data_IF_162476575634
#
_entry.id   IF_162476575634
#
_cell.length_a   1.000
_cell.length_b   1.000
_cell.length_c   1.000
_cell.angle_alpha   90.00
_cell.angle_beta   90.00
_cell.angle_gamma   90.00
#
_symmetry.space_group_name_H-M   'P 1'
#
loop_
_entity.id
_entity.type
_entity.pdbx_description
1 polymer ?
#
# COMPACT_ATOMS: atom_id res chain seq x y z
N UNK A 1 21.93 -19.42 -10.39
CA UNK A 1 21.07 -18.39 -11.10
C UNK A 1 21.04 -18.30 -12.80
N UNK A 2 19.20 -18.81 -13.14
CA UNK A 2 19.66 -19.08 -14.66
C UNK A 2 19.81 -18.04 -15.43
N UNK A 3 20.48 -17.27 -16.25
CA UNK A 3 20.24 -15.44 -16.82
C UNK A 3 19.38 -15.68 -17.47
N UNK A 4 19.54 -17.12 -18.21
CA UNK A 4 18.63 -17.03 -20.16
C UNK A 4 16.64 -16.94 -19.75
N UNK A 5 16.05 -16.69 -18.93
CA UNK A 5 14.79 -16.51 -18.48
C UNK A 5 14.15 -15.37 -18.96
N UNK A 6 13.41 -15.20 -19.91
CA UNK A 6 12.54 -14.07 -20.45
C UNK A 6 12.04 -13.24 -19.32
N UNK A 7 12.41 -11.89 -19.07
CA UNK A 7 11.79 -10.88 -18.23
C UNK A 7 10.29 -11.35 -17.77
N UNK A 8 9.31 -11.06 -19.02
CA UNK A 8 8.25 -10.95 -18.08
C UNK A 8 7.72 -12.81 -17.53
N UNK A 9 8.66 -13.92 -17.48
CA UNK A 9 8.65 -15.15 -17.20
C UNK A 9 9.23 -14.87 -15.16
N UNK A 10 10.09 -14.30 -15.34
CA UNK A 10 10.77 -13.78 -14.43
C UNK A 10 10.38 -12.77 -13.12
N UNK A 11 9.25 -11.81 -13.78
CA UNK A 11 8.42 -10.72 -13.36
C UNK A 11 7.29 -11.20 -12.69
N UNK A 12 7.05 -11.80 -13.62
CA UNK A 12 5.58 -13.12 -13.22
C UNK A 12 5.80 -13.82 -12.29
N UNK A 13 7.02 -13.95 -11.96
CA UNK A 13 7.48 -15.16 -10.47
C UNK A 13 7.41 -14.48 -9.85
N UNK A 14 8.15 -13.48 -9.85
CA UNK A 14 8.55 -12.20 -8.64
C UNK A 14 7.32 -11.95 -7.87
N UNK A 15 6.01 -11.68 -8.94
CA UNK A 15 4.74 -11.51 -8.50
C UNK A 15 4.71 -12.56 -7.29
N UNK A 16 4.66 -14.28 -7.96
CA UNK A 16 4.02 -14.95 -7.03
C UNK A 16 4.47 -15.07 -5.60
N UNK A 17 6.17 -14.98 -5.68
CA UNK A 17 6.62 -15.14 -4.48
C UNK A 17 6.61 -13.88 -3.43
N UNK A 18 6.50 -12.86 -4.70
CA UNK A 18 6.05 -11.91 -3.19
C UNK A 18 4.49 -12.11 -2.75
N UNK A 19 3.46 -12.97 -3.70
CA UNK A 19 2.05 -12.97 -2.91
C UNK A 19 2.16 -14.40 -2.09
N UNK A 20 2.97 -15.12 -2.23
CA UNK A 20 3.84 -16.19 -1.22
C UNK A 20 3.86 -16.25 0.04
N UNK A 21 4.94 -15.26 0.34
CA UNK A 21 5.89 -14.74 1.53
C UNK A 21 6.64 -15.92 1.93
N UNK A 22 7.38 -16.06 3.23
CA UNK A 22 8.40 -16.61 3.31
C UNK A 22 7.82 -18.02 3.65
N UNK A 23 6.83 -18.19 3.78
CA UNK A 23 6.04 -19.33 4.92
C UNK A 23 5.26 -20.47 3.69
N UNK A 24 5.71 -20.88 2.56
CA UNK A 24 5.54 -22.31 2.25
C UNK A 24 6.67 -23.24 1.60
N UNK A 25 6.92 -24.22 3.10
CA UNK A 25 7.40 -25.30 2.69
C UNK A 25 6.47 -26.59 2.06
N UNK A 26 6.97 -27.05 1.06
CA UNK A 26 6.23 -28.22 0.35
C UNK A 26 6.20 -29.39 0.97
N UNK A 27 5.79 -30.12 0.89
CA UNK A 27 5.37 -31.83 1.61
C UNK A 27 6.20 -32.03 0.33
N UNK A 28 7.09 -33.10 0.47
CA UNK A 28 8.16 -34.12 0.04
C UNK A 28 7.44 -35.29 -0.72
N UNK A 29 7.66 -34.99 -1.87
CA UNK A 29 7.34 -36.23 -2.99
C UNK A 29 7.91 -37.85 -2.47
N UNK A 30 6.97 -38.39 -2.04
CA UNK A 30 7.33 -39.74 -2.05
C UNK A 30 7.73 -40.96 -3.03
N UNK A 31 8.94 -41.14 -3.09
CA UNK A 31 9.37 -41.45 -4.16
C UNK A 31 10.28 -43.29 -3.52
N UNK A 32 9.61 -44.52 -3.97
CA UNK A 32 10.00 -45.98 -3.78
C UNK A 32 11.68 -46.25 -4.38
N UNK A 33 11.87 -47.14 -3.83
CA UNK A 33 12.56 -48.03 -4.37
C UNK A 33 14.26 -48.09 -4.68
N UNK A 34 15.12 -48.71 -4.30
CA UNK A 34 16.80 -48.65 -4.27
C UNK A 34 17.55 -49.25 -3.18
N UNK A 35 17.27 -50.65 -3.32
CA UNK A 35 18.36 -51.54 -2.40
C UNK A 35 19.37 -52.09 -2.88
N UNK A 36 20.52 -51.99 -1.96
CA UNK A 36 22.15 -52.90 -1.89
C UNK A 36 22.80 -52.51 -1.13
N UNK A 37 23.13 -53.48 -0.18
CA UNK A 37 24.46 -53.67 0.26
C UNK A 37 25.63 -53.01 1.41
N UNK A 38 25.51 -53.26 2.89
CA UNK A 38 25.91 -52.65 3.69
C UNK A 38 27.31 -53.85 3.46
N UNK A 39 28.32 -53.52 4.58
CA UNK A 39 28.61 -53.81 5.95
C UNK A 39 29.24 -52.78 6.78
N UNK A 40 29.48 -53.10 7.69
CA UNK A 40 30.66 -52.46 8.66
C UNK A 40 30.32 -51.83 10.42
N UNK A 41 29.61 -52.19 11.25
CA UNK A 41 29.62 -52.05 12.20
C UNK A 41 30.68 -50.70 13.00
N UNK A 42 29.69 -49.97 13.36
CA UNK A 42 29.97 -48.84 14.20
C UNK A 42 28.96 -48.61 15.33
N UNK A 43 28.77 -48.90 16.50
CA UNK A 43 27.84 -49.19 17.58
C UNK A 43 27.67 -47.57 18.18
N UNK A 44 26.81 -47.11 17.36
CA UNK A 44 25.94 -45.78 18.13
C UNK A 44 25.20 -45.91 19.39
N UNK A 45 25.40 -45.11 20.35
CA UNK A 45 24.59 -45.55 22.06
C UNK A 45 22.96 -45.27 21.37
N UNK A 46 22.08 -46.31 22.40
CA UNK A 46 20.72 -46.37 21.96
C UNK A 46 19.62 -45.17 22.06
N UNK A 47 19.20 -44.92 21.15
CA UNK A 47 17.86 -43.77 21.34
C UNK A 47 17.28 -43.61 22.14
N UNK A 48 17.70 -42.67 23.55
CA UNK A 48 17.02 -42.27 24.04
C UNK A 48 14.95 -42.31 24.07
N UNK A 49 14.21 -42.39 24.07
CA UNK A 49 13.03 -42.50 23.87
C UNK A 49 12.37 -41.22 24.59
N UNK A 50 12.37 -40.41 23.59
CA UNK A 50 11.76 -38.55 23.81
C UNK A 50 10.78 -38.47 24.34
N UNK A 51 10.74 -38.22 25.96
CA UNK A 51 9.49 -38.34 26.71
C UNK A 51 8.77 -36.41 25.83
N UNK A 52 7.66 -36.92 25.90
CA UNK A 52 6.90 -35.23 25.74
C UNK A 52 7.85 -34.29 26.51
N UNK A 53 8.54 -33.19 25.36
CA UNK A 53 8.66 -32.19 25.80
C UNK A 53 7.32 -30.97 26.19
N UNK A 54 6.93 -30.95 27.39
CA UNK A 54 5.92 -30.34 27.65
C UNK A 54 6.20 -28.64 27.06
N UNK A 55 4.83 -28.11 26.28
CA UNK A 55 5.36 -26.72 25.71
C UNK A 55 5.52 -26.12 26.85
N UNK A 56 6.01 -26.01 27.54
CA UNK A 56 6.48 -24.14 28.36
C UNK A 56 6.46 -22.79 27.75
N UNK A 57 5.14 -22.31 28.23
CA UNK A 57 5.15 -21.49 27.84
C UNK A 57 5.64 -20.12 28.55
N UNK A 58 6.32 -19.55 27.90
CA UNK A 58 7.56 -18.42 28.21
C UNK A 58 6.48 -17.27 28.81
N UNK A 59 6.94 -17.19 30.27
CA UNK A 59 6.24 -16.09 31.31
C UNK A 59 6.89 -15.00 31.10
N UNK A 60 6.29 -13.26 31.50
CA UNK A 60 6.93 -12.13 31.63
C UNK A 60 8.00 -12.06 32.66
N UNK A 61 8.27 -12.88 33.63
CA UNK A 61 9.03 -13.29 34.46
C UNK A 61 10.23 -13.64 33.71
N UNK A 62 10.32 -14.47 32.87
CA UNK A 62 11.57 -15.62 32.14
C UNK A 62 12.15 -14.06 31.50
N UNK A 63 11.63 -13.11 31.31
CA UNK A 63 12.51 -11.87 30.70
C UNK A 63 12.65 -10.97 31.69
N UNK A 64 12.70 -11.01 32.90
CA UNK A 64 13.36 -9.96 34.03
C UNK A 64 14.20 -9.40 34.33
N UNK A 65 15.11 -9.97 33.73
CA UNK A 65 17.18 -10.08 33.84
C UNK A 65 17.04 -9.27 32.56
N UNK A 66 16.57 -8.97 31.33
CA UNK A 66 16.40 -8.26 30.18
C UNK A 66 16.33 -6.71 30.56
N UNK A 67 17.14 -6.22 30.26
CA UNK A 67 17.44 -4.42 30.41
C UNK A 67 17.19 -3.99 29.07
N UNK A 68 15.73 -3.77 29.00
CA UNK A 68 14.93 -3.34 27.44
C UNK A 68 15.92 -2.31 27.03
N UNK A 69 15.91 -0.82 28.03
CA UNK A 69 16.63 0.45 28.06
C UNK A 69 17.94 0.51 27.08
N UNK A 70 18.59 -0.58 27.54
CA UNK A 70 20.07 -1.04 26.88
C UNK A 70 20.40 -1.35 25.47
N UNK A 71 19.57 -1.92 24.90
CA UNK A 71 19.04 -2.35 23.48
C UNK A 71 19.00 -1.60 22.83
N UNK A 72 20.05 -1.63 21.38
CA UNK A 72 20.43 -0.75 20.34
C UNK A 72 20.26 -1.46 19.02
N UNK A 73 20.43 -0.89 17.70
CA UNK A 73 20.28 -1.66 16.48
C UNK A 73 20.94 -2.48 16.01
N UNK A 74 21.97 -3.14 17.06
CA UNK A 74 22.95 -4.36 16.85
C UNK A 74 22.72 -5.04 18.00
N UNK A 75 21.54 -4.93 18.62
CA UNK A 75 21.34 -6.09 19.90
C UNK A 75 20.59 -6.85 18.86
N UNK A 76 20.63 -8.44 19.57
CA UNK A 76 19.83 -9.51 18.55
C UNK A 76 18.35 -9.66 19.48
N UNK A 77 17.73 -9.43 18.11
CA UNK A 77 15.99 -9.33 18.61
C UNK A 77 15.60 -10.38 18.22
N UNK A 78 16.37 -11.46 17.56
CA UNK A 78 16.11 -13.11 17.68
C UNK A 78 14.69 -13.21 18.55
N UNK A 79 15.95 -13.73 19.71
CA UNK A 79 14.97 -14.38 21.15
C UNK A 79 13.67 -14.09 21.12
N UNK A 80 13.47 -12.40 21.13
CA UNK A 80 12.16 -11.78 21.41
C UNK A 80 11.38 -13.05 20.44
N UNK A 81 11.32 -12.54 19.18
CA UNK A 81 10.28 -13.06 18.04
C UNK A 81 10.15 -14.58 18.40
N UNK A 82 10.65 -15.55 18.89
CA UNK A 82 10.36 -17.33 18.77
C UNK A 82 8.90 -17.14 19.27
N UNK A 83 8.82 -18.72 19.02
CA UNK A 83 7.53 -19.42 19.49
C UNK A 83 7.48 -19.38 21.20
N UNK A 84 6.20 -18.72 21.30
CA UNK A 84 5.75 -18.61 22.75
C UNK A 84 5.97 -17.24 23.92
N UNK A 85 7.17 -16.52 23.44
CA UNK A 85 7.43 -15.20 23.81
C UNK A 85 6.04 -14.61 24.11
N UNK A 86 5.72 -14.00 25.40
CA UNK A 86 4.46 -13.50 25.02
C UNK A 86 4.54 -11.72 24.59
N UNK A 87 3.21 -11.47 23.40
CA UNK A 87 3.10 -10.26 22.66
C UNK A 87 3.67 -9.14 23.38
N UNK A 88 3.57 -9.16 24.92
CA UNK A 88 3.89 -7.56 25.76
C UNK A 88 5.59 -7.45 25.51
N UNK A 89 6.26 -8.53 25.65
CA UNK A 89 7.52 -8.68 25.40
C UNK A 89 8.50 -8.72 23.99
N UNK A 90 7.51 -8.55 23.27
CA UNK A 90 7.72 -8.93 21.45
C UNK A 90 8.23 -7.29 21.22
N UNK A 91 6.31 -6.51 21.96
CA UNK A 91 6.07 -5.22 21.75
C UNK A 91 7.56 -4.53 22.29
N UNK A 92 7.65 -4.75 23.53
CA UNK A 92 8.49 -3.77 24.27
C UNK A 92 10.00 -3.89 23.07
N UNK A 93 10.67 -4.80 22.87
CA UNK A 93 11.68 -5.15 21.98
C UNK A 93 11.16 -4.63 20.60
N UNK A 94 10.30 -5.11 19.91
CA UNK A 94 10.49 -4.27 17.92
C UNK A 94 10.35 -2.81 18.35
N UNK A 95 9.81 -1.96 19.62
CA UNK A 95 9.54 -0.58 19.91
C UNK A 95 11.07 -0.25 19.68
N UNK A 96 12.00 -0.73 21.02
CA UNK A 96 13.35 -0.65 20.60
C UNK A 96 14.33 -0.82 19.51
N UNK A 97 13.93 -1.43 18.74
CA UNK A 97 14.52 -1.77 17.09
C UNK A 97 13.75 -0.53 16.34
N UNK A 98 12.67 -0.31 15.97
CA UNK A 98 12.20 0.64 15.64
C UNK A 98 12.29 2.42 16.14
N UNK A 99 12.86 2.53 17.25
CA UNK A 99 13.44 3.65 17.48
C UNK A 99 15.27 3.54 17.30
N UNK A 100 15.70 2.38 17.78
CA UNK A 100 16.87 2.58 17.27
C UNK A 100 17.48 2.26 16.04
N UNK A 101 17.00 1.73 15.15
CA UNK A 101 17.63 1.46 13.99
C UNK A 101 17.50 2.81 12.48
N UNK A 102 18.53 3.26 12.31
CA UNK A 102 18.30 4.11 11.70
C UNK A 102 17.40 4.07 10.19
N UNK A 103 17.39 3.08 9.51
CA UNK A 103 16.46 2.53 8.46
C UNK A 103 14.87 2.83 8.89
N UNK A 104 14.77 2.30 10.39
CA UNK A 104 13.54 2.70 10.82
C UNK A 104 12.92 3.88 11.82
N UNK A 105 13.72 4.75 12.34
CA UNK A 105 14.00 5.90 12.75
C UNK A 105 14.10 7.15 12.57
N UNK A 106 13.94 7.02 10.65
CA UNK A 106 14.30 8.48 9.72
C UNK A 106 12.48 9.07 9.94
N UNK A 107 12.45 9.57 10.96
CA UNK A 107 11.12 10.36 10.80
C UNK A 107 11.03 11.41 10.48
N UNK A 108 10.75 11.22 9.21
CA UNK A 108 10.40 13.09 8.82
C UNK A 108 10.23 13.44 9.41
N UNK A 109 9.88 15.68 9.58
CA UNK A 109 9.87 16.50 10.01
C UNK A 109 8.09 16.88 9.79
N UNK A 110 7.00 15.76 9.46
CA UNK A 110 5.80 16.25 9.11
C UNK A 110 5.23 15.31 9.83
N UNK A 111 5.05 14.49 10.86
CA UNK A 111 4.12 14.05 10.76
C UNK A 111 3.38 13.95 12.48
N UNK A 112 2.48 15.18 12.39
CA UNK A 112 1.47 15.04 13.68
C UNK A 112 1.20 13.98 14.11
N UNK A 113 0.87 12.86 13.51
CA UNK A 113 0.21 11.95 13.93
C UNK A 113 1.90 10.32 14.62
N UNK A 114 2.74 10.77 14.51
CA UNK A 114 3.69 9.84 15.13
C UNK A 114 3.87 9.74 16.75
N UNK A 115 3.47 10.34 17.56
CA UNK A 115 2.97 9.91 18.86
C UNK A 115 3.04 9.01 19.36
N UNK A 116 3.04 8.47 20.56
CA UNK A 116 2.64 7.84 21.53
C UNK A 116 1.02 7.86 21.74
N UNK A 117 -0.04 7.36 21.26
CA UNK A 117 -0.69 7.62 22.05
C UNK A 117 -1.42 6.40 23.31
N UNK A 118 -0.36 5.50 23.54
CA UNK A 118 -0.76 4.80 25.08
C UNK A 118 0.21 5.54 25.87
N UNK A 119 1.05 6.79 25.91
CA UNK A 119 1.67 7.52 26.88
C UNK A 119 0.32 7.75 28.08
N UNK A 120 0.88 7.82 29.27
CA UNK A 120 -0.26 7.80 29.51
C UNK A 120 -0.30 9.93 29.89
N UNK A 121 0.79 10.45 29.74
CA UNK A 121 0.61 12.09 29.43
C UNK A 121 -0.10 12.22 28.30
N UNK A 122 -0.45 11.72 27.77
CA UNK A 122 -1.19 12.09 26.42
C UNK A 122 -2.67 11.62 26.15
N UNK A 123 -2.66 9.98 26.72
CA UNK A 123 -4.03 9.38 26.55
C UNK A 123 -5.21 9.88 27.43
N UNK A 124 -5.74 9.93 27.40
CA UNK A 124 -7.19 10.20 28.23
C UNK A 124 -7.67 9.40 29.01
N UNK A 125 -7.62 9.04 30.57
CA UNK A 125 -7.63 7.68 31.17
C UNK A 125 -8.68 6.89 30.67
N UNK A 126 -8.19 5.39 30.80
CA UNK A 126 -9.70 4.50 30.31
C UNK A 126 -10.02 4.83 31.28
N UNK A 127 -11.77 4.41 30.40
CA UNK A 127 -13.03 4.91 31.01
C UNK A 127 -13.30 6.44 30.51
N UNK A 128 -12.70 7.48 30.39
CA UNK A 128 -13.28 9.08 30.25
C UNK A 128 -13.37 8.96 28.83
N UNK A 129 -13.39 8.62 27.85
CA UNK A 129 -13.68 8.33 26.45
C UNK A 129 -14.86 7.18 26.65
N UNK A 130 -15.74 7.33 25.86
CA UNK A 130 -16.95 6.54 25.99
C UNK A 130 -17.72 6.54 24.58
N UNK A 131 -17.38 5.78 23.26
CA UNK A 131 -17.67 5.59 22.04
C UNK A 131 -19.10 5.01 21.86
N UNK A 132 -19.60 5.91 21.27
CA UNK A 132 -20.79 5.77 20.63
C UNK A 132 -21.41 4.20 19.57
N UNK A 133 -19.74 3.94 19.14
CA UNK A 133 -19.65 2.17 18.56
C UNK A 133 -19.46 1.57 19.34
N UNK A 134 -19.97 0.23 19.23
CA UNK A 134 -19.27 -0.88 20.00
C UNK A 134 -18.87 -1.82 18.80
N UNK A 135 -17.82 -2.26 18.51
CA UNK A 135 -18.31 -3.24 18.19
C UNK A 135 -17.92 -4.68 18.47
N UNK A 136 -19.01 -5.19 17.36
CA UNK A 136 -19.45 -6.41 16.39
C UNK A 136 -20.66 -5.81 17.16
N UNK A 137 -21.44 -5.05 17.67
CA UNK A 137 -22.75 -4.83 18.15
C UNK A 137 -23.95 -3.48 17.35
N UNK A 138 -22.78 -2.37 16.85
CA UNK A 138 -23.00 -1.44 15.88
C UNK A 138 -23.05 -0.21 17.08
N UNK A 139 -23.89 0.63 16.50
CA UNK A 139 -24.13 2.00 16.80
C UNK A 139 -24.58 1.70 18.10
N UNK A 140 -24.81 2.80 19.23
CA UNK A 140 -25.52 2.53 20.19
C UNK A 140 -27.32 3.26 19.72
N UNK A 141 -28.31 2.77 20.12
CA UNK A 141 -29.89 3.01 20.09
C UNK A 141 -30.03 4.37 20.18
N UNK A 142 -30.91 4.50 19.54
CA UNK A 142 -31.63 6.28 19.92
C UNK A 142 -31.97 6.29 21.44
N UNK A 143 -32.53 5.29 22.55
CA UNK A 143 -32.81 5.09 23.79
C UNK A 143 -31.02 5.02 24.54
N UNK A 144 -30.19 4.69 23.97
CA UNK A 144 -28.91 4.36 24.82
C UNK A 144 -28.42 5.98 24.63
N UNK A 145 -28.52 6.48 23.40
CA UNK A 145 -28.16 8.04 23.17
C UNK A 145 -28.89 9.52 23.87
N UNK A 146 -30.14 8.98 23.92
CA UNK A 146 -30.71 9.58 24.79
C UNK A 146 -30.42 9.79 26.36
N UNK A 147 -30.23 8.49 26.79
CA UNK A 147 -29.62 8.09 28.27
C UNK A 147 -28.21 8.75 28.41
N UNK A 148 -27.64 8.50 27.36
CA UNK A 148 -26.34 9.69 27.39
C UNK A 148 -26.12 11.15 28.00
N UNK A 149 -26.90 11.36 26.94
CA UNK A 149 -27.58 13.24 26.93
C UNK A 149 -27.96 13.80 28.15
N UNK A 150 -28.44 12.56 28.96
CA UNK A 150 -29.30 13.10 30.39
C UNK A 150 -27.91 12.99 31.25
N UNK A 151 -27.04 12.20 31.19
CA UNK A 151 -25.35 12.58 31.95
C UNK A 151 -24.95 13.59 32.47
N UNK A 152 -25.36 14.66 31.34
CA UNK A 152 -24.49 15.79 31.85
C UNK A 152 -23.12 15.97 31.06
N UNK A 153 -23.05 17.15 30.58
CA UNK A 153 -21.98 17.60 30.29
C UNK A 153 -20.73 18.16 30.86
N UNK A 154 -19.63 17.94 31.53
CA UNK A 154 -18.51 18.56 32.33
C UNK A 154 -18.61 20.46 32.45
N UNK A 155 -19.12 20.81 33.16
CA UNK A 155 -19.09 22.43 33.30
C UNK A 155 -17.34 23.05 32.81
N UNK A 156 -17.44 23.55 32.03
CA UNK A 156 -16.89 24.77 31.02
C UNK A 156 -15.61 25.47 31.87
N UNK A 157 -14.31 25.41 32.36
CA UNK A 157 -13.09 25.65 32.73
C UNK A 157 -13.83 27.09 32.62
N UNK A 158 -13.87 27.72 33.28
CA UNK A 158 -14.24 29.62 33.75
C UNK A 158 -13.05 30.00 33.35
N UNK A 159 -13.05 31.05 32.58
CA UNK A 159 -12.22 32.12 32.42
C UNK A 159 -11.91 32.84 33.05
N UNK A 160 -10.15 33.32 33.36
CA UNK A 160 -9.65 34.30 34.45
C UNK A 160 -9.46 35.46 33.00
N UNK A 161 -9.97 36.63 33.17
CA UNK A 161 -9.49 38.04 31.99
C UNK A 161 -8.25 38.09 32.31
N UNK A 162 -7.29 38.61 31.07
CA UNK A 162 -7.64 40.28 31.32
C UNK A 162 -7.28 40.86 29.85
N UNK A 163 -8.19 41.54 29.48
CA UNK A 163 -7.95 42.49 28.00
C UNK A 163 -7.48 43.71 28.11
N UNK A 164 -6.82 44.54 27.32
CA UNK A 164 -8.08 45.64 26.41
C UNK A 164 -7.79 45.07 24.82
N UNK A 165 -8.23 44.63 23.77
CA UNK A 165 -9.65 45.68 23.65
C UNK A 165 -9.54 46.96 22.43
N UNK A 166 -9.81 46.62 21.40
CA UNK A 166 -10.56 47.54 20.49
C UNK A 166 -11.53 46.99 19.37
N UNK A 167 -12.50 47.57 19.43
CA UNK A 167 -14.04 46.81 19.19
C UNK A 167 -14.05 48.01 17.73
N UNK A 168 -14.27 47.44 16.75
CA UNK A 168 -15.97 47.63 16.33
C UNK A 168 -16.38 47.39 14.47
N UNK A 169 -17.10 47.12 14.19
CA UNK A 169 -18.07 46.58 13.09
C UNK A 169 -17.80 47.06 11.83
N UNK A 170 -18.55 46.11 10.84
CA UNK A 170 -18.09 46.82 9.57
C UNK A 170 -18.39 47.43 8.14
N UNK A 171 -18.68 48.33 8.06
CA UNK A 171 -18.74 48.88 6.77
C UNK A 171 -19.28 48.52 5.47
N UNK A 172 -19.97 48.21 4.32
CA UNK A 172 -20.18 47.48 3.16
C UNK A 172 -19.80 49.41 2.27
N UNK A 173 -19.83 49.49 1.00
CA UNK A 173 -18.40 50.47 0.29
C UNK A 173 -19.61 51.41 -0.35
N UNK A 174 -18.41 52.19 -0.40
CA UNK A 174 -18.69 53.33 -1.74
C UNK A 174 -18.26 53.17 -3.13
N UNK A 175 -19.41 53.41 -4.21
CA UNK A 175 -19.00 53.51 -5.58
C UNK A 175 -17.35 54.59 -5.77
N UNK A 176 -16.92 53.65 -7.03
CA UNK A 176 -16.74 54.44 -8.09
C UNK A 176 -15.50 55.49 -8.36
N UNK A 177 -14.24 55.47 -8.80
CA UNK A 177 -14.11 55.77 -10.26
C UNK A 177 -12.30 55.85 -10.45
N UNK A 178 -12.12 55.26 -11.56
CA UNK A 178 -10.91 55.75 -12.58
C UNK A 178 -9.47 55.45 -11.93
N UNK A 179 -8.62 54.25 -12.94
CA UNK A 179 -7.49 54.15 -12.59
C UNK A 179 -6.87 53.15 -13.63
N UNK A 180 -6.96 53.27 -15.10
CA UNK A 180 -6.45 52.76 -16.05
C UNK A 180 -6.19 50.92 -16.48
N UNK A 181 -6.72 50.27 -17.63
CA UNK A 181 -6.87 49.34 -17.72
C UNK A 181 -5.19 48.90 -18.55
N UNK A 182 -4.68 47.93 -17.51
CA UNK A 182 -4.13 47.04 -18.27
C UNK A 182 -4.75 45.22 -18.43
N UNK A 183 -5.45 45.00 -19.41
CA UNK A 183 -5.99 43.58 -19.96
C UNK A 183 -4.92 42.85 -20.14
N UNK A 184 -4.62 41.89 -19.70
CA UNK A 184 -4.27 40.54 -20.28
C UNK A 184 -4.22 39.67 -18.95
N UNK A 185 -4.59 38.48 -18.93
CA UNK A 185 -5.22 37.60 -19.87
C UNK A 185 -6.03 36.55 -18.99
N UNK A 186 -7.39 36.04 -19.87
CA UNK A 186 -8.00 35.07 -19.46
C UNK A 186 -7.31 33.68 -19.14
N UNK A 187 -7.28 33.47 -17.61
CA UNK A 187 -7.15 32.22 -17.08
C UNK A 187 -7.21 31.05 -17.84
N UNK A 188 -6.46 30.80 -19.02
CA UNK A 188 -6.41 29.39 -20.01
C UNK A 188 -6.91 28.35 -18.47
N UNK A 189 -7.85 27.57 -18.71
CA UNK A 189 -8.32 26.41 -17.93
C UNK A 189 -6.70 25.46 -18.45
N UNK A 190 -5.78 25.04 -16.76
CA UNK A 190 -4.69 24.43 -16.95
C UNK A 190 -4.56 23.33 -18.00
N UNK A 191 -4.32 23.28 -18.34
CA UNK A 191 -3.96 22.24 -19.91
C UNK A 191 -3.41 20.91 -19.72
N UNK A 192 -4.11 19.67 -19.88
CA UNK A 192 -2.96 18.49 -19.01
C UNK A 192 -2.45 18.07 -20.00
N UNK A 193 -0.80 18.08 -19.07
CA UNK A 193 0.02 17.41 -19.91
C UNK A 193 0.31 15.85 -19.59
N UNK A 194 0.59 14.95 -20.77
CA UNK A 194 1.05 13.94 -20.10
C UNK A 194 2.48 13.34 -20.90
N UNK A 195 3.46 12.98 -19.75
CA UNK A 195 4.70 12.77 -20.08
C UNK A 195 5.63 11.58 -19.90
N UNK A 196 6.41 10.74 -19.90
CA UNK A 196 7.33 9.74 -19.40
C UNK A 196 7.93 10.42 -18.06
N UNK A 197 7.84 9.58 -17.02
CA UNK A 197 8.34 10.59 -15.70
C UNK A 197 9.14 9.17 -14.77
N UNK A 198 10.20 9.79 -13.90
CA UNK A 198 9.77 8.56 -12.93
C UNK A 198 9.43 8.71 -11.93
N UNK A 199 8.88 6.90 -11.04
CA UNK A 199 7.48 7.10 -10.32
C UNK A 199 7.72 7.55 -9.02
N UNK A 200 9.35 7.50 -8.78
CA UNK A 200 10.21 7.75 -7.53
C UNK A 200 9.60 9.76 -7.25
N UNK A 201 8.83 10.17 -7.70
CA UNK A 201 8.09 11.82 -7.26
C UNK A 201 7.19 11.66 -5.75
N UNK A 202 7.28 12.80 -4.98
CA UNK A 202 6.94 12.86 -3.76
C UNK A 202 5.30 13.06 -4.17
N UNK A 203 5.00 13.81 -5.13
CA UNK A 203 3.27 13.66 -5.23
C UNK A 203 3.15 12.38 -6.12
N UNK A 204 4.00 11.55 -7.13
CA UNK A 204 3.14 10.27 -7.97
C UNK A 204 3.36 9.47 -6.81
N UNK A 205 4.01 9.16 -5.54
CA UNK A 205 3.90 8.59 -4.34
C UNK A 205 2.42 8.96 -3.85
N UNK A 206 1.83 10.12 -3.81
CA UNK A 206 0.46 10.43 -3.39
C UNK A 206 -0.18 9.67 -4.09
N UNK A 207 -0.41 9.90 -5.17
CA UNK A 207 -1.03 9.26 -6.25
C UNK A 207 -1.17 8.16 -6.43
N UNK A 208 -0.33 6.95 -5.84
CA UNK A 208 0.03 5.54 -6.08
C UNK A 208 -0.59 4.95 -4.89
N UNK A 209 -0.22 5.90 -4.18
CA UNK A 209 -1.02 5.41 -2.42
C UNK A 209 -2.73 5.33 -2.75
N UNK A 210 -2.85 6.55 -3.34
CA UNK A 210 -4.77 6.34 -3.52
C UNK A 210 -5.13 5.40 -4.70
N UNK A 211 -3.98 5.33 -5.37
CA UNK A 211 -4.71 4.27 -6.33
C UNK A 211 -4.78 2.84 -5.59
N UNK A 212 -3.93 2.61 -4.78
CA UNK A 212 -3.70 1.57 -3.72
C UNK A 212 -4.85 1.48 -2.83
N UNK A 213 -5.07 2.39 -2.21
CA UNK A 213 -6.16 2.46 -1.36
C UNK A 213 -7.81 2.26 -2.24
N UNK A 214 -7.60 3.03 -3.05
CA UNK A 214 -8.87 2.77 -4.25
C UNK A 214 -9.62 1.21 -4.54
N UNK A 215 -8.03 0.63 -4.91
CA UNK A 215 -7.71 -1.07 -5.07
C UNK A 215 -7.96 -2.19 -4.15
N UNK A 216 -7.89 -1.31 -2.76
CA UNK A 216 -8.33 -1.85 -1.69
C UNK A 216 -9.46 -2.58 -1.28
N UNK A 217 -10.22 -1.06 -1.46
CA UNK A 217 -11.69 -0.54 -1.13
C UNK A 217 -12.66 -2.19 -2.17
N UNK A 218 -12.01 -2.34 -3.44
CA UNK A 218 -12.73 -3.27 -4.45
C UNK A 218 -12.14 -4.50 -4.41
N UNK A 219 -11.18 -4.82 -3.79
CA UNK A 219 -10.72 -6.11 -3.81
C UNK A 219 -9.77 -6.93 -2.80
N UNK A 220 -10.01 -8.07 -2.48
CA UNK A 220 -9.22 -8.70 -1.83
C UNK A 220 -7.73 -8.78 -2.07
N UNK A 221 -7.14 -8.38 -1.01
CA UNK A 221 -5.63 -8.68 -1.32
C UNK A 221 -4.71 -9.43 -2.08
N UNK A 222 -5.62 -10.98 -1.83
CA UNK A 222 -5.24 -12.23 -2.92
C UNK A 222 -5.19 -11.97 -4.40
N UNK A 223 -6.43 -10.71 -4.40
CA UNK A 223 -6.83 -10.75 -6.04
C UNK A 223 -5.99 -8.94 -6.51
N UNK A 224 -5.31 -8.27 -5.92
CA UNK A 224 -4.97 -7.06 -6.28
C UNK A 224 -3.02 -7.22 -6.84
N UNK A 225 -3.05 -7.25 -8.27
CA UNK A 225 -2.14 -6.91 -8.92
C UNK A 225 -0.97 -5.73 -9.16
N UNK A 226 -0.98 -5.19 -8.58
CA UNK A 226 -0.13 -3.92 -8.10
C UNK A 226 1.20 -4.03 -8.49
N UNK A 227 2.00 -3.37 -8.73
CA UNK A 227 3.17 -3.17 -8.66
C UNK A 227 3.82 -2.11 -8.01
N UNK A 228 4.59 -2.23 -7.42
CA UNK A 228 5.67 -1.42 -6.34
C UNK A 228 6.31 -0.50 -6.93
N UNK A 229 6.87 0.55 -6.43
CA UNK A 229 7.66 1.68 -7.11
C UNK A 229 9.05 1.60 -7.74
N UNK A 230 9.84 0.56 -7.19
CA UNK A 230 10.88 -0.29 -7.65
C UNK A 230 10.92 -0.85 -8.72
N UNK A 231 10.01 -1.62 -9.12
CA UNK A 231 9.54 -2.36 -9.78
C UNK A 231 9.10 -1.65 -11.35
N UNK A 232 8.05 -0.47 -10.68
CA UNK A 232 8.13 0.54 -11.89
C UNK A 232 8.90 1.75 -12.50
N UNK A 233 10.32 1.59 -11.33
CA UNK A 233 11.86 2.16 -12.06
C UNK A 233 12.49 1.76 -12.70
N UNK A 234 12.05 -0.05 -13.25
CA UNK A 234 13.05 -0.30 -14.33
C UNK A 234 13.09 -0.32 -15.47
N UNK A 235 14.42 -0.21 -15.77
CA UNK A 235 14.73 0.46 -17.29
C UNK A 235 13.52 0.06 -18.37
N UNK A 236 13.06 -1.02 -18.29
CA UNK A 236 12.22 -1.72 -19.40
C UNK A 236 10.63 -1.10 -19.12
N UNK A 237 10.25 -0.01 -18.52
CA UNK A 237 9.25 0.14 -17.99
C UNK A 237 9.01 2.04 -18.61
N UNK A 238 7.88 1.74 -19.46
CA UNK A 238 7.58 3.42 -19.20
C UNK A 238 6.00 3.82 -18.08
N UNK A 239 6.73 4.52 -17.31
CA UNK A 239 5.66 5.40 -16.63
C UNK A 239 4.95 6.47 -17.06
N UNK A 240 4.42 6.86 -17.58
CA UNK A 240 3.31 8.02 -17.67
C UNK A 240 2.58 8.41 -16.44
N UNK A 241 3.21 10.21 -16.66
CA UNK A 241 2.25 10.87 -15.88
C UNK A 241 1.31 11.69 -16.23
N UNK A 242 -0.05 12.09 -15.95
CA UNK A 242 -0.81 12.99 -16.62
C UNK A 242 -1.20 13.81 -15.31
N UNK A 243 -0.26 15.04 -16.03
CA UNK A 243 -0.54 16.76 -14.69
C UNK A 243 -1.40 17.55 -15.31
N UNK A 244 -1.94 18.09 -14.75
CA UNK A 244 -3.06 19.25 -14.61
C UNK A 244 -2.04 20.33 -13.36
N UNK A 245 -2.31 21.62 -14.03
CA UNK A 245 -1.35 22.49 -13.25
C UNK A 245 -0.02 22.63 -12.70
N UNK A 246 0.56 21.51 -13.17
CA UNK A 246 1.64 21.07 -12.60
C UNK A 246 1.26 19.87 -11.66
N UNK A 247 -0.14 19.38 -11.11
CA UNK A 247 -0.20 18.36 -10.27
C UNK A 247 -0.34 16.87 -10.92
N UNK A 248 0.06 15.99 -10.44
CA UNK A 248 -0.14 14.38 -10.85
C UNK A 248 -1.54 14.14 -10.71
N UNK A 249 -2.14 13.96 -11.83
CA UNK A 249 -4.00 13.62 -11.53
C UNK A 249 -4.05 12.28 -12.18
N UNK A 250 -3.05 11.24 -12.59
CA UNK A 250 -3.53 10.07 -13.19
C UNK A 250 -2.05 9.80 -13.60
N UNK A 251 -1.76 8.23 -13.83
CA UNK A 251 -0.52 7.60 -14.13
C UNK A 251 -1.01 6.37 -14.78
N UNK A 252 -0.27 5.90 -15.63
CA UNK A 252 -0.28 4.61 -16.39
C UNK A 252 1.23 3.68 -16.53
N UNK A 253 1.24 2.45 -16.33
CA UNK A 253 2.79 1.88 -17.08
C UNK A 253 2.50 0.87 -18.01
N UNK A 254 3.89 1.13 -19.08
CA UNK A 254 3.64 0.02 -19.75
C UNK A 254 5.39 -0.87 -19.79
N UNK A 255 5.20 -2.30 -19.11
CA UNK A 255 6.04 -3.51 -19.02
C UNK A 255 6.38 -3.69 -20.43
N UNK A 256 7.50 -3.17 -20.60
CA UNK A 256 7.92 -4.21 -22.13
C UNK A 256 8.04 -5.59 -22.01
N UNK A 257 8.05 -6.54 -22.43
CA UNK A 257 8.50 -7.89 -22.44
C UNK A 257 9.32 -8.29 -23.81
N UNK A 258 9.24 -9.57 -23.78
CA UNK A 258 9.90 -9.99 -25.17
C UNK A 258 9.10 -10.33 -26.13
N UNK A 259 9.67 -10.45 -27.36
CA UNK A 259 9.04 -11.02 -28.50
C UNK A 259 7.71 -10.21 -29.06
N UNK A 260 8.14 -9.06 -28.89
CA UNK A 260 7.09 -7.62 -29.33
C UNK A 260 6.15 -7.76 -28.63
N UNK A 261 5.90 -8.07 -26.98
CA UNK A 261 4.77 -8.05 -26.44
C UNK A 261 5.18 -7.12 -25.03
N UNK A 262 4.23 -6.07 -24.73
CA UNK A 262 4.05 -5.73 -23.83
C UNK A 262 2.39 -5.41 -22.74
N UNK A 263 2.79 -5.33 -21.04
CA UNK A 263 2.00 -5.42 -20.87
C UNK A 263 1.29 -4.25 -19.94
N UNK A 264 0.21 -3.43 -19.79
CA UNK A 264 -0.52 -2.00 -19.11
C UNK A 264 -0.62 -2.75 -18.12
N UNK A 265 -0.42 -1.57 -17.42
CA UNK A 265 -0.31 -1.37 -16.30
C UNK A 265 -0.70 -0.03 -15.12
N UNK A 266 -1.24 -0.25 -14.24
CA UNK A 266 -1.12 1.09 -12.92
C UNK A 266 -1.80 2.35 -13.20
N UNK A 267 -2.70 1.65 -13.92
CA UNK A 267 -3.74 3.01 -14.91
C UNK A 267 -4.48 3.38 -13.56
N UNK A 268 -4.50 4.94 -13.46
CA UNK A 268 -5.06 5.37 -12.23
C UNK A 268 -5.24 6.41 -12.54
N UNK A 269 -6.72 7.54 -12.73
CA UNK A 269 -7.11 8.97 -12.65
C UNK A 269 -7.86 8.95 -11.40
N UNK A 270 -7.38 10.35 -10.54
CA UNK A 270 -7.85 10.54 -9.58
C UNK A 270 -9.45 11.03 -9.46
N UNK A 271 -10.27 10.72 -8.66
CA UNK A 271 -11.76 11.08 -9.11
C UNK A 271 -12.58 12.28 -9.16
N UNK A 272 -11.37 13.55 -8.96
CA UNK A 272 -11.55 14.82 -9.08
C UNK A 272 -11.33 14.89 -10.17
N UNK A 273 -10.08 14.24 -11.40
CA UNK A 273 -10.00 14.59 -12.61
C UNK A 273 -10.79 13.83 -13.61
N UNK A 274 -11.95 12.46 -12.98
CA UNK A 274 -12.91 12.34 -14.00
C UNK A 274 -13.45 12.78 -14.94
N UNK A 275 -14.10 12.56 -15.88
CA UNK A 275 -15.02 13.23 -17.27
C UNK A 275 -13.78 13.83 -18.44
N UNK A 276 -12.71 13.77 -17.81
CA UNK A 276 -11.55 15.04 -18.79
C UNK A 276 -11.49 13.74 -19.81
N UNK A 277 -11.52 12.87 -20.01
CA UNK A 277 -11.45 11.27 -20.97
C UNK A 277 -9.83 11.04 -20.69
N UNK A 278 -9.19 11.51 -19.32
CA UNK A 278 -7.80 11.43 -19.36
C UNK A 278 -7.13 9.62 -19.27
N UNK A 279 -8.20 8.86 -18.84
CA UNK A 279 -7.97 7.34 -19.30
C UNK A 279 -7.42 7.00 -20.72
N UNK A 280 -8.56 7.44 -21.36
CA UNK A 280 -7.96 7.36 -22.95
C UNK A 280 -7.07 8.46 -23.47
N UNK A 281 -6.61 9.37 -23.08
CA UNK A 281 -5.61 9.96 -23.39
C UNK A 281 -4.12 9.35 -22.88
N UNK A 282 -4.20 8.80 -21.43
CA UNK A 282 -3.01 8.35 -21.07
C UNK A 282 -2.81 6.83 -21.50
N UNK A 283 -4.02 6.15 -21.82
CA UNK A 283 -3.95 4.38 -22.60
C UNK A 283 -3.58 4.87 -24.33
N UNK A 284 -3.62 6.09 -25.10
CA UNK A 284 -3.35 6.39 -26.24
C UNK A 284 -1.94 6.71 -26.32
N UNK A 285 -0.86 7.52 -24.80
CA UNK A 285 -0.06 7.53 -24.67
C UNK A 285 0.89 6.52 -24.59
N UNK A 286 0.40 5.34 -23.80
CA UNK A 286 1.14 4.19 -23.88
C UNK A 286 1.12 3.62 -24.91
N UNK A 287 0.06 3.19 -26.24
CA UNK A 287 0.38 2.52 -26.86
C UNK A 287 1.60 3.29 -27.70
N UNK A 288 0.97 4.79 -28.29
CA UNK A 288 2.11 5.14 -28.64
C UNK A 288 3.71 5.18 -28.27
N UNK A 289 3.98 4.79 -27.15
CA UNK A 289 5.18 4.77 -26.32
C UNK A 289 5.39 3.65 -26.74
N UNK A 290 4.77 2.23 -26.72
CA UNK A 290 4.75 0.95 -27.16
C UNK A 290 4.82 0.68 -28.82
N UNK A 291 4.53 1.71 -29.55
CA UNK A 291 4.85 1.55 -31.03
C UNK A 291 6.28 1.66 -31.41
N UNK A 292 6.58 3.01 -30.15
CA UNK A 292 7.99 3.59 -30.32
C UNK A 292 8.75 2.38 -29.87
N UNK A 293 8.35 1.71 -29.08
CA UNK A 293 9.32 0.30 -28.77
C UNK A 293 9.16 -0.97 -29.38
N UNK A 294 8.94 -1.19 -30.89
CA UNK A 294 8.58 -2.05 -31.83
C UNK A 294 7.53 -3.24 -30.94
N UNK A 295 6.44 -2.42 -30.26
CA UNK A 295 6.06 -3.84 -29.56
C UNK A 295 4.69 -4.11 -30.46
N UNK A 296 4.30 -4.98 -30.83
CA UNK A 296 2.96 -5.53 -31.74
C UNK A 296 1.79 -5.86 -31.12
N UNK A 297 1.91 -6.50 -29.77
CA UNK A 297 0.46 -6.93 -28.96
C UNK A 297 0.66 -6.29 -27.49
N UNK A 298 -0.13 -5.32 -27.14
CA UNK A 298 -0.90 -5.32 -25.55
C UNK A 298 -1.54 -6.06 -25.15
N UNK A 299 -1.13 -6.32 -23.51
CA UNK A 299 -1.94 -7.12 -22.90
C UNK A 299 -2.14 -6.77 -21.87
N UNK A 300 -3.11 -6.85 -21.03
CA UNK A 300 -3.41 -6.51 -19.73
C UNK A 300 -4.39 -7.02 -18.70
N UNK A 301 -4.32 -7.13 -17.91
CA UNK A 301 -5.30 -7.58 -16.52
C UNK A 301 -5.64 -6.34 -15.83
N UNK A 302 -7.37 -6.88 -15.70
CA UNK A 302 -8.49 -5.91 -14.97
C UNK A 302 -9.18 -6.97 -14.05
N UNK A 303 -9.16 -5.93 -12.95
CA UNK A 303 -10.21 -6.52 -11.94
C UNK A 303 -11.98 -6.11 -12.55
N UNK A 304 -12.92 -7.42 -12.17
CA UNK A 304 -14.10 -7.20 -12.72
C UNK A 304 -15.25 -5.82 -12.10
N UNK A 305 -14.93 -5.88 -11.16
CA UNK A 305 -15.38 -4.27 -10.51
C UNK A 305 -14.88 -3.01 -11.12
N UNK A 306 -14.59 -2.88 -11.99
CA UNK A 306 -13.78 -1.73 -12.48
C UNK A 306 -14.30 -1.48 -13.56
N UNK A 307 -15.65 -1.25 -14.30
CA UNK A 307 -16.71 -0.96 -15.35
C UNK A 307 -15.94 0.14 -16.08
N UNK A 308 -15.28 1.35 -15.63
CA UNK A 308 -15.34 2.32 -16.49
C UNK A 308 -13.56 1.82 -17.41
N UNK A 309 -13.05 1.06 -16.53
CA UNK A 309 -11.92 0.42 -17.19
C UNK A 309 -12.27 -0.28 -18.28
N UNK A 310 -13.22 -1.59 -18.23
CA UNK A 310 -13.67 -2.45 -18.88
C UNK A 310 -14.09 -1.83 -20.25
N UNK A 311 -14.89 -0.67 -19.53
CA UNK A 311 -15.26 -0.08 -20.81
C UNK A 311 -14.27 0.63 -21.79
N UNK A 312 -13.50 1.59 -21.10
CA UNK A 312 -12.34 2.04 -21.85
C UNK A 312 -11.81 1.21 -22.74
N UNK A 313 -11.24 -0.15 -22.09
CA UNK A 313 -10.45 -0.94 -22.55
C UNK A 313 -11.00 -1.41 -24.03
N UNK A 314 -12.72 -2.30 -24.28
CA UNK A 314 -13.41 -2.47 -24.73
C UNK A 314 -13.57 -1.43 -26.24
N UNK A 315 -14.02 -0.10 -25.52
CA UNK A 315 -14.30 0.74 -26.87
C UNK A 315 -12.26 1.21 -27.63
N UNK A 316 -11.69 1.15 -26.99
CA UNK A 316 -10.41 1.73 -27.49
C UNK A 316 -9.74 0.26 -28.10
N UNK A 317 -10.57 -0.72 -28.92
CA UNK A 317 -10.30 -2.04 -29.51
C UNK A 317 -9.44 -3.05 -28.97
N UNK A 318 -9.62 -3.44 -27.51
CA UNK A 318 -9.13 -4.55 -26.72
C UNK A 318 -10.25 -5.58 -26.94
N UNK A 319 -9.66 -6.96 -27.14
CA UNK A 319 -10.24 -8.13 -27.11
C UNK A 319 -10.32 -8.93 -25.84
N UNK A 320 -11.11 -9.46 -25.28
CA UNK A 320 -10.82 -10.27 -23.82
C UNK A 320 -10.45 -11.69 -24.28
N UNK A 321 -9.79 -12.12 -23.11
CA UNK A 321 -8.60 -13.49 -23.55
C UNK A 321 -8.14 -14.20 -22.16
N UNK A 322 -7.92 -15.27 -22.62
CA UNK A 322 -7.52 -15.71 -21.31
C UNK A 322 -6.57 -15.45 -20.22
N UNK A 323 -6.03 -15.98 -19.18
CA UNK A 323 -4.73 -15.17 -18.51
C UNK A 323 -3.42 -15.28 -19.25
N UNK A 324 -2.42 -14.57 -19.15
CA UNK A 324 -1.11 -14.82 -19.75
C UNK A 324 0.33 -14.73 -18.71
N UNK A 325 1.36 -15.13 -19.27
CA UNK A 325 2.20 -15.03 -18.39
C UNK A 325 2.09 -15.86 -17.26
N UNK A 326 2.05 -15.35 -16.13
CA UNK A 326 2.02 -16.44 -14.83
C UNK A 326 0.63 -16.17 -13.97
N UNK A 327 0.10 -15.14 -14.61
CA UNK A 327 -1.48 -14.83 -14.44
C UNK A 327 -2.12 -16.49 -14.07
N UNK A 328 -3.01 -16.74 -13.10
CA UNK A 328 -3.95 -17.85 -13.04
C UNK A 328 -4.91 -17.60 -13.15
N UNK A 329 -6.21 -18.44 -13.64
CA UNK A 329 -7.34 -17.84 -13.73
C UNK A 329 -8.08 -17.31 -12.59
N UNK A 330 -8.47 -16.10 -12.41
CA UNK A 330 -8.87 -15.22 -10.85
C UNK A 330 -10.47 -15.00 -11.17
N UNK A 331 -11.06 -15.05 -10.82
CA UNK A 331 -12.73 -14.66 -10.98
C UNK A 331 -13.30 -13.70 -10.65
N UNK A 332 -12.53 -12.88 -9.97
CA UNK A 332 -12.33 -10.72 -10.07
C UNK A 332 -11.38 -10.78 -11.18
N UNK A 333 -10.67 -11.39 -11.93
CA UNK A 333 -9.97 -10.71 -12.93
C UNK A 333 -10.69 -11.06 -14.42
N UNK A 334 -10.21 -9.87 -15.09
CA UNK A 334 -10.36 -10.21 -16.67
C UNK A 334 -9.39 -9.62 -17.55
N UNK A 335 -8.70 -10.88 -18.33
CA UNK A 335 -7.49 -10.25 -19.24
C UNK A 335 -8.16 -9.73 -20.83
N UNK A 336 -6.90 -8.89 -21.01
CA UNK A 336 -7.54 -8.38 -22.90
C UNK A 336 -6.04 -8.42 -23.54
N UNK A 337 -6.19 -8.25 -24.62
CA UNK A 337 -5.11 -8.07 -25.53
C UNK A 337 -5.52 -6.92 -26.63
N UNK A 338 -4.45 -6.59 -27.23
CA UNK A 338 -4.81 -5.62 -28.84
C UNK A 338 -3.42 -5.54 -29.53
N UNK A 339 -3.82 -5.74 -30.61
CA UNK A 339 -2.67 -5.76 -31.68
C UNK A 339 -2.23 -4.45 -32.31
N UNK A 340 -1.36 -4.00 -31.76
CA UNK A 340 -0.88 -2.70 -32.22
C UNK A 340 -0.06 -2.15 -33.46
N UNK A 341 0.49 -2.83 -34.00
CA UNK A 341 1.67 -3.48 -34.72
C UNK A 341 0.84 -2.71 -36.45
#
# INVERSE_FOLDING_TARGET
MNEDEPFLKRWSRRKVEAREGPDKVEPARESADGDVGMPGDVSLPARGEGRPQEKRELTEADFADVDFDALDAKSDYARFLAKGVPEAIKQKALRKLWASDPVFSQIEPLQEYAGDFTDAAVAVPAGTLKTAYRVGKGFLSDEEVAAWEKLGHPAEPTAVATSPAVTDAPPSPPDASVGALAATAGEAEPAVAIAQEPPDQPDVHALLRQSDTYFASLYPAASNHLVDIVALSEPHVRFLVARRGGVAVGCGALVLGTDGEAELKRMFVIPEARGLKLGSRILYALEAAAKAEGVRVLRLETGVRQPEALALYRRHGYTERGPFGTYRPDPLSTFFEKWIG
#
